data_IF_001358390401
#
_entry.id   IF_001358390401
#
_cell.length_a   1.000
_cell.length_b   1.000
_cell.length_c   1.000
_cell.angle_alpha   90.00
_cell.angle_beta   90.00
_cell.angle_gamma   90.00
#
_symmetry.space_group_name_H-M   'P 1'
#
loop_
_entity.id
_entity.type
_entity.pdbx_description
1 polymer ?
#
# COMPACT_ATOMS: atom_id res chain seq x y z
N UNK A 1 16.51 -16.23 9.02
CA UNK A 1 15.29 -15.97 8.34
C UNK A 1 14.24 -16.66 9.04
N UNK A 2 13.41 -16.13 9.16
CA UNK A 2 12.03 -16.39 10.23
C UNK A 2 10.79 -16.19 9.69
N UNK A 3 9.17 -16.88 10.51
CA UNK A 3 8.59 -16.39 9.89
C UNK A 3 8.05 -15.38 10.12
N UNK A 4 7.45 -14.61 8.53
CA UNK A 4 6.97 -13.44 8.68
C UNK A 4 5.32 -13.70 8.71
N UNK A 5 4.57 -12.98 9.98
CA UNK A 5 3.39 -12.53 9.87
C UNK A 5 3.45 -11.33 9.02
N UNK A 6 2.51 -11.26 7.86
CA UNK A 6 1.42 -10.55 7.24
C UNK A 6 0.58 -11.01 6.99
N UNK A 7 -0.56 -10.22 7.37
CA UNK A 7 -2.19 -10.54 7.35
C UNK A 7 -2.51 -9.06 6.48
N UNK A 8 -3.07 -9.09 5.29
CA UNK A 8 -3.50 -8.31 4.87
C UNK A 8 -5.31 -8.26 4.81
N UNK A 9 -6.15 -7.55 5.54
CA UNK A 9 -7.68 -7.32 4.95
C UNK A 9 -7.92 -6.19 4.54
N UNK A 10 -8.57 -6.53 3.60
CA UNK A 10 -9.61 -5.49 2.74
C UNK A 10 -10.83 -4.54 3.88
N UNK A 11 -11.01 -3.76 3.87
CA UNK A 11 -11.63 -2.88 4.35
C UNK A 11 -12.60 -2.30 3.52
N UNK A 12 -12.23 -1.91 2.26
CA UNK A 12 -13.30 -1.39 1.29
C UNK A 12 -12.48 -2.20 0.14
N UNK A 13 -13.16 -1.48 -1.54
CA UNK A 13 -12.86 -2.10 -2.62
C UNK A 13 -11.76 -1.59 -2.83
N UNK A 14 -11.71 0.09 -2.81
CA UNK A 14 -10.35 0.84 -2.91
C UNK A 14 -9.36 0.69 -1.86
N UNK A 15 -9.75 -0.17 -0.25
CA UNK A 15 -8.81 0.20 0.94
C UNK A 15 -8.52 -1.09 1.59
N UNK A 16 -7.32 -1.34 2.08
CA UNK A 16 -6.72 -2.45 3.18
C UNK A 16 -5.46 -1.97 4.15
N UNK A 17 -6.06 -2.78 4.94
CA UNK A 17 -5.16 -2.82 6.29
C UNK A 17 -4.01 -3.73 5.84
N UNK A 18 -2.91 -3.57 6.32
CA UNK A 18 -1.79 -4.44 6.18
C UNK A 18 -1.38 -4.87 7.79
N UNK A 19 -1.47 -5.72 8.63
CA UNK A 19 -0.86 -5.92 9.93
C UNK A 19 0.46 -6.61 9.54
N UNK A 20 1.15 -6.36 10.07
CA UNK A 20 2.47 -7.14 9.87
C UNK A 20 3.37 -7.32 11.18
N UNK A 21 4.54 -8.11 11.65
CA UNK A 21 5.06 -7.79 12.90
C UNK A 21 5.83 -6.66 12.90
N UNK A 22 5.77 -5.68 12.45
CA UNK A 22 6.44 -3.90 12.41
C UNK A 22 4.93 -3.15 12.78
N UNK A 23 3.90 -3.84 13.07
CA UNK A 23 2.56 -2.92 12.99
C UNK A 23 1.73 -2.52 12.07
N UNK A 24 0.87 -1.70 12.19
CA UNK A 24 -0.64 -1.80 10.95
C UNK A 24 -0.26 -0.83 10.13
N UNK A 25 -0.48 -0.81 9.02
CA UNK A 25 -0.49 0.23 7.75
C UNK A 25 -1.76 -0.01 7.24
N UNK A 26 -2.64 1.31 6.82
CA UNK A 26 -3.52 1.51 5.53
C UNK A 26 -2.99 2.12 4.72
N UNK A 27 -3.67 1.44 3.64
CA UNK A 27 -3.50 1.73 2.33
C UNK A 27 -4.78 2.06 1.79
N UNK A 28 -5.05 2.84 0.73
CA UNK A 28 -6.29 3.54 -0.03
C UNK A 28 -5.63 3.79 -1.09
N UNK A 29 -6.67 3.35 -2.39
CA UNK A 29 -6.46 3.53 -3.76
C UNK A 29 -7.31 4.63 -4.08
N UNK A 30 -6.99 5.56 -5.03
CA UNK A 30 -7.61 6.48 -5.52
C UNK A 30 -7.34 6.98 -6.81
N UNK A 31 -8.26 6.17 -7.86
CA UNK A 31 -8.19 6.30 -9.32
C UNK A 31 -6.53 5.15 -9.73
N UNK A 32 -5.44 5.94 -10.61
CA UNK A 32 -4.39 5.66 -10.66
C UNK A 32 -3.37 5.61 -9.37
N UNK A 33 -4.03 6.42 -8.32
CA UNK A 33 -2.62 6.37 -7.46
C UNK A 33 -3.09 5.91 -5.82
N UNK A 34 -2.18 5.40 -5.56
CA UNK A 34 -2.36 3.91 -4.41
C UNK A 34 -0.97 4.73 -3.33
N UNK A 35 -2.08 5.24 -2.04
CA UNK A 35 -1.21 5.68 -1.19
C UNK A 35 -1.26 4.65 0.34
N UNK A 36 -0.14 4.97 0.89
CA UNK A 36 0.06 3.97 2.25
C UNK A 36 0.30 5.06 3.05
N UNK A 37 -0.30 4.50 4.48
CA UNK A 37 -0.21 5.33 5.66
C UNK A 37 1.33 5.12 6.09
N UNK A 38 2.49 4.34 5.09
CA UNK A 38 3.97 3.84 5.83
C UNK A 38 4.60 5.13 4.73
N UNK A 39 3.59 6.48 4.55
CA UNK A 39 4.02 7.07 3.63
C UNK A 39 4.61 6.55 2.18
N UNK A 40 4.02 5.59 1.54
CA UNK A 40 4.30 5.16 0.17
C UNK A 40 3.47 5.99 -0.92
N UNK A 41 3.51 6.37 -1.95
CA UNK A 41 2.93 6.64 -3.13
C UNK A 41 3.01 5.56 -4.03
N UNK A 42 1.95 5.39 -5.08
CA UNK A 42 2.01 4.59 -5.85
C UNK A 42 1.34 5.51 -7.12
N UNK A 43 1.44 5.53 -8.27
CA UNK A 43 0.76 6.11 -9.00
C UNK A 43 1.20 5.45 -10.54
N UNK A 44 -0.24 5.15 -11.12
CA UNK A 44 0.06 4.04 -12.42
C UNK A 44 -0.15 5.42 -13.56
N UNK A 45 0.72 5.51 -14.35
CA UNK A 45 0.56 6.14 -15.17
C UNK A 45 0.52 5.40 -16.66
N UNK A 46 -0.40 6.49 -17.74
CA UNK A 46 -1.12 5.65 -18.86
C UNK A 46 0.65 5.08 -19.49
N UNK A 47 0.10 4.34 -20.66
CA UNK A 47 1.65 3.35 -21.32
C UNK A 47 2.35 2.38 -20.50
N UNK A 48 1.36 2.16 -19.16
CA UNK A 48 2.31 1.17 -18.88
C UNK A 48 3.47 1.64 -17.68
N UNK A 49 3.46 2.90 -17.58
CA UNK A 49 4.44 3.22 -16.90
C UNK A 49 3.86 3.41 -15.25
N UNK A 50 5.37 3.54 -14.27
CA UNK A 50 4.24 3.66 -12.70
C UNK A 50 5.33 4.28 -12.14
N UNK A 51 4.82 5.20 -11.36
CA UNK A 51 5.62 6.38 -10.60
C UNK A 51 5.49 5.63 -9.22
N UNK A 52 6.48 5.14 -8.18
CA UNK A 52 6.84 4.96 -6.86
C UNK A 52 7.54 6.15 -5.84
N UNK A 53 6.88 6.46 -5.61
CA UNK A 53 7.80 7.91 -4.54
C UNK A 53 7.20 7.88 -3.16
N UNK A 54 8.55 7.60 -2.73
CA UNK A 54 7.92 7.83 -0.54
C UNK A 54 8.24 9.46 -0.29
N UNK A 55 7.73 9.16 0.56
CA UNK A 55 7.70 10.31 1.55
C UNK A 55 8.14 10.58 2.75
N UNK A 56 9.04 9.76 3.38
CA UNK A 56 9.74 9.20 4.52
C UNK A 56 11.28 9.33 4.48
#
# INVERSE_FOLDING_TARGET
MGIQYRKRQKISDDSWLNYSKSGVSASKKIGPVTFNSRGGVYVKLPGGLHYRGRWK
#
